data_IF_492674297147
#
_entry.id   IF_492674297147
#
_cell.length_a   1.000
_cell.length_b   1.000
_cell.length_c   1.000
_cell.angle_alpha   90.00
_cell.angle_beta   90.00
_cell.angle_gamma   90.00
#
_symmetry.space_group_name_H-M   'P 1'
#
loop_
_entity.id
_entity.type
_entity.pdbx_description
1 polymer ?
#
# COMPACT_ATOMS: atom_id res chain seq x y z
N UNK A 1 -41.00 -51.35 11.63
CA UNK A 1 -41.05 -49.84 11.82
C UNK A 1 -39.70 -48.91 12.04
N UNK A 2 -38.65 -49.01 11.04
CA UNK A 2 -37.11 -48.35 11.35
C UNK A 2 -36.64 -47.77 10.25
N UNK A 3 -37.02 -47.77 8.89
CA UNK A 3 -36.76 -47.07 7.56
C UNK A 3 -36.99 -45.74 7.01
N UNK A 4 -38.60 -45.40 7.86
CA UNK A 4 -39.10 -44.61 7.44
C UNK A 4 -38.42 -43.38 8.15
N UNK A 5 -38.05 -43.64 9.55
CA UNK A 5 -36.93 -42.21 10.34
C UNK A 5 -35.45 -42.26 9.25
N UNK A 6 -35.15 -43.53 8.50
CA UNK A 6 -33.38 -43.31 7.64
C UNK A 6 -33.47 -41.88 7.02
N UNK A 7 -34.71 -42.10 5.92
CA UNK A 7 -34.44 -41.31 5.01
C UNK A 7 -34.81 -39.92 5.26
N UNK A 8 -35.51 -39.34 6.58
CA UNK A 8 -35.30 -38.00 6.87
C UNK A 8 -34.11 -37.50 7.65
N UNK A 9 -33.50 -38.61 8.37
CA UNK A 9 -32.07 -38.24 9.18
C UNK A 9 -31.12 -38.00 7.51
N UNK A 10 -31.61 -38.69 6.67
CA UNK A 10 -30.52 -38.88 5.31
C UNK A 10 -30.64 -37.90 4.68
N UNK A 11 -32.06 -36.95 4.42
CA UNK A 11 -32.43 -35.54 3.49
C UNK A 11 -31.96 -34.58 4.52
N UNK A 12 -32.36 -34.79 5.87
CA UNK A 12 -31.85 -33.39 6.26
C UNK A 12 -30.10 -33.07 6.69
N UNK A 13 -29.51 -34.49 6.48
CA UNK A 13 -28.08 -34.52 6.16
C UNK A 13 -27.47 -33.99 5.18
N UNK A 14 -28.54 -34.23 3.88
CA UNK A 14 -28.19 -33.47 2.74
C UNK A 14 -28.79 -32.06 2.33
N UNK A 15 -29.50 -31.48 3.23
CA UNK A 15 -29.80 -30.06 3.66
C UNK A 15 -28.62 -29.56 4.18
N UNK A 16 -28.12 -29.69 5.45
CA UNK A 16 -27.03 -29.43 5.89
C UNK A 16 -25.55 -29.01 4.94
N UNK A 17 -25.60 -29.84 3.79
CA UNK A 17 -24.11 -30.18 3.01
C UNK A 17 -24.43 -28.44 2.02
N UNK A 18 -25.67 -28.69 1.56
CA UNK A 18 -25.86 -27.93 0.49
C UNK A 18 -25.81 -26.41 0.95
N UNK A 19 -26.14 -25.55 2.03
CA UNK A 19 -26.41 -24.87 3.08
C UNK A 19 -24.82 -24.53 3.28
N UNK A 20 -23.48 -24.96 3.05
CA UNK A 20 -22.27 -24.54 3.27
C UNK A 20 -21.98 -24.25 2.10
N UNK A 21 -22.00 -24.51 1.04
CA UNK A 21 -21.21 -23.92 -0.07
C UNK A 21 -22.16 -22.55 -0.65
N UNK A 22 -22.89 -21.73 0.14
CA UNK A 22 -23.51 -20.42 0.13
C UNK A 22 -22.49 -19.11 0.36
N UNK A 23 -21.63 -19.19 1.20
CA UNK A 23 -20.85 -18.19 1.44
C UNK A 23 -20.01 -17.84 0.96
N UNK A 24 -20.23 -17.94 -0.61
CA UNK A 24 -19.05 -17.18 -1.24
C UNK A 24 -19.00 -15.43 -0.97
N UNK A 25 -18.94 -15.11 0.15
CA UNK A 25 -18.52 -13.84 0.75
C UNK A 25 -17.13 -13.58 -0.55
N UNK A 26 -17.38 -13.49 -1.69
CA UNK A 26 -16.60 -12.78 -2.70
C UNK A 26 -15.80 -12.17 -2.16
N UNK A 27 -14.40 -12.14 -1.90
CA UNK A 27 -13.53 -10.69 -0.67
C UNK A 27 -13.83 -9.47 -1.55
N UNK A 28 -14.50 -8.97 -1.02
CA UNK A 28 -14.24 -7.62 -1.03
C UNK A 28 -12.64 -7.19 -1.13
N UNK A 29 -12.08 -6.98 -1.83
CA UNK A 29 -10.61 -6.50 -2.08
C UNK A 29 -11.06 -5.52 -0.55
N UNK A 30 -9.89 -5.73 0.32
CA UNK A 30 -10.05 -4.73 1.53
C UNK A 30 -9.29 -4.20 0.81
N UNK A 31 -9.32 -2.59 0.56
CA UNK A 31 -8.36 -1.81 0.03
C UNK A 31 -7.67 -1.27 1.64
N UNK A 32 -6.33 -2.05 1.39
CA UNK A 32 -5.60 -1.66 2.25
C UNK A 32 -4.93 -0.62 2.04
N UNK A 33 -5.37 0.44 3.20
CA UNK A 33 -4.80 1.66 2.89
C UNK A 33 -3.27 1.70 3.41
N UNK A 34 -2.63 2.53 2.52
CA UNK A 34 -1.08 2.51 2.29
C UNK A 34 -1.00 4.00 2.31
N UNK A 35 -0.35 4.14 3.37
CA UNK A 35 0.48 5.77 3.76
C UNK A 35 1.50 5.96 2.99
N UNK A 36 2.25 6.81 2.39
CA UNK A 36 3.61 6.46 1.96
C UNK A 36 4.19 8.38 1.78
N UNK A 37 5.07 7.96 2.67
CA UNK A 37 5.87 9.34 3.33
C UNK A 37 7.13 9.64 2.21
N UNK A 38 6.98 10.74 1.59
CA UNK A 38 7.59 10.95 0.40
C UNK A 38 8.64 12.44 0.85
N UNK A 39 10.46 11.81 0.90
CA UNK A 39 10.88 13.13 1.16
C UNK A 39 11.26 13.91 -0.31
N UNK A 40 10.77 14.73 -0.33
CA UNK A 40 10.70 15.58 -1.94
C UNK A 40 11.82 17.40 -1.91
N UNK A 41 12.63 17.50 -3.10
CA UNK A 41 12.73 18.67 -3.01
C UNK A 41 12.15 19.52 -2.93
N UNK A 42 12.49 20.99 -2.24
CA UNK A 42 11.51 21.84 -1.95
C UNK A 42 11.53 22.41 -3.21
N UNK A 43 11.39 22.52 -4.45
CA UNK A 43 11.84 23.34 -5.43
C UNK A 43 10.20 22.74 -6.54
N UNK A 44 10.24 21.19 -6.13
CA UNK A 44 8.92 20.84 -6.33
C UNK A 44 7.54 21.10 -6.15
N UNK A 45 7.64 21.75 -4.84
CA UNK A 45 6.48 21.52 -4.04
C UNK A 45 5.20 22.37 -4.99
N UNK A 46 5.02 23.33 -5.53
CA UNK A 46 3.70 23.39 -6.51
C UNK A 46 3.71 22.75 -7.54
N UNK A 47 4.64 21.48 -7.71
CA UNK A 47 3.83 20.60 -8.93
C UNK A 47 3.42 19.51 -8.43
N UNK A 48 3.92 19.00 -7.07
CA UNK A 48 3.44 17.88 -6.48
C UNK A 48 1.87 18.32 -5.88
N UNK A 49 1.73 19.58 -5.24
CA UNK A 49 0.61 19.78 -5.01
C UNK A 49 -0.54 19.51 -5.86
N UNK A 50 -0.26 20.26 -7.13
CA UNK A 50 -1.21 19.84 -8.31
C UNK A 50 -0.87 17.74 -8.46
N UNK A 51 -0.34 17.58 -8.52
CA UNK A 51 -0.37 15.91 -8.88
C UNK A 51 -0.58 15.05 -7.80
N UNK A 52 -0.54 15.33 -6.39
CA UNK A 52 -0.70 14.64 -5.30
C UNK A 52 -2.23 14.28 -5.24
N UNK A 53 -3.49 15.14 -5.44
CA UNK A 53 -4.94 14.90 -5.70
C UNK A 53 -5.45 14.53 -7.07
N UNK A 54 -4.33 13.96 -7.42
CA UNK A 54 -4.72 13.28 -8.87
C UNK A 54 -4.27 11.72 -8.95
N UNK A 55 -3.26 11.93 -8.14
CA UNK A 55 -2.60 10.33 -7.95
C UNK A 55 -3.35 9.79 -6.81
N UNK A 56 -3.86 10.62 -5.49
CA UNK A 56 -4.58 9.81 -4.48
C UNK A 56 -6.20 9.63 -5.68
N UNK A 57 -7.01 10.26 -6.13
CA UNK A 57 -8.00 9.84 -6.95
C UNK A 57 -7.60 8.57 -7.94
N UNK A 58 -6.44 8.73 -8.61
CA UNK A 58 -6.16 7.52 -9.24
C UNK A 58 -5.84 6.18 -8.69
N UNK A 59 -5.44 6.20 -7.37
CA UNK A 59 -4.93 5.24 -6.84
C UNK A 59 -6.28 5.13 -5.73
N UNK A 60 -7.57 4.96 -5.19
CA UNK A 60 -7.97 4.82 -4.28
C UNK A 60 -7.16 3.40 -3.29
N UNK A 61 -7.39 4.18 -1.62
CA UNK A 61 -6.81 3.62 -0.49
C UNK A 61 -5.46 4.14 -0.64
N UNK A 62 -4.39 4.78 -1.78
CA UNK A 62 -2.92 5.23 -1.36
C UNK A 62 -3.27 6.66 -0.39
N UNK A 63 -2.86 7.09 0.39
CA UNK A 63 -2.04 8.64 0.97
C UNK A 63 -0.89 8.83 0.81
N UNK A 64 -1.02 9.86 0.46
CA UNK A 64 0.65 10.64 -0.27
C UNK A 64 0.75 11.84 1.36
N UNK A 65 1.64 11.42 1.88
CA UNK A 65 2.46 12.51 2.79
C UNK A 65 3.99 13.05 2.20
N UNK A 66 4.37 14.17 2.26
CA UNK A 66 5.49 14.74 1.73
C UNK A 66 6.81 15.54 2.96
N UNK A 67 7.85 15.52 2.88
CA UNK A 67 8.49 16.63 3.42
C UNK A 67 9.52 17.13 2.56
N UNK A 68 9.13 18.31 2.49
CA UNK A 68 10.08 18.78 1.40
C UNK A 68 11.72 20.29 2.13
N UNK A 69 12.25 19.57 1.33
CA UNK A 69 13.92 20.32 1.85
C UNK A 69 14.93 20.32 0.76
N UNK A 70 16.41 21.02 1.33
CA UNK A 70 17.21 20.60 -0.07
C UNK A 70 17.73 19.21 -0.01
N UNK A 71 18.45 19.04 -1.25
CA UNK A 71 18.96 17.81 -1.87
C UNK A 71 20.19 17.36 -0.42
N UNK A 72 20.93 17.95 0.16
CA UNK A 72 22.01 17.80 0.92
C UNK A 72 20.98 17.49 2.37
N UNK A 73 20.20 18.05 3.02
CA UNK A 73 19.11 17.26 4.02
C UNK A 73 18.72 16.34 3.89
N UNK A 74 17.89 15.71 2.75
CA UNK A 74 17.44 15.24 2.30
C UNK A 74 18.12 13.87 2.56
N UNK A 75 19.68 13.84 1.59
CA UNK A 75 20.56 12.58 1.55
C UNK A 75 21.10 12.33 3.34
N UNK A 76 20.72 13.62 4.39
CA UNK A 76 21.16 13.27 5.44
C UNK A 76 20.21 12.08 6.08
N UNK A 77 18.62 13.00 6.01
CA UNK A 77 17.78 12.08 6.24
C UNK A 77 17.60 10.42 6.12
N UNK A 78 18.09 10.13 4.42
CA UNK A 78 18.15 8.70 4.24
C UNK A 78 19.48 8.29 5.04
N UNK A 79 20.61 9.03 5.04
CA UNK A 79 21.49 8.22 5.45
C UNK A 79 21.67 8.07 6.94
N UNK A 80 20.85 9.12 7.74
CA UNK A 80 20.81 8.68 9.08
C UNK A 80 19.24 7.84 9.60
N UNK A 81 18.95 7.05 8.19
CA UNK A 81 17.99 6.44 8.28
C UNK A 81 16.09 6.22 8.67
N UNK A 82 15.62 7.43 8.62
CA UNK A 82 14.35 8.57 8.40
C UNK A 82 13.49 7.41 8.21
N UNK A 83 12.18 7.04 8.81
CA UNK A 83 11.18 6.43 8.43
C UNK A 83 10.44 6.98 7.03
N UNK A 84 11.53 7.02 5.71
CA UNK A 84 10.58 7.51 4.65
C UNK A 84 10.71 6.58 3.81
N UNK A 85 9.89 6.37 2.89
CA UNK A 85 9.26 5.33 2.01
C UNK A 85 10.11 5.71 0.54
N UNK A 86 10.00 7.09 -0.11
CA UNK A 86 10.57 7.36 -0.81
C UNK A 86 11.65 8.79 -0.57
N UNK A 87 12.13 9.08 -2.22
CA UNK A 87 12.94 9.93 -2.45
C UNK A 87 12.57 10.81 -3.68
N UNK A 88 12.33 12.31 -3.85
CA UNK A 88 11.86 12.91 -5.22
C UNK A 88 13.33 13.90 -5.41
N UNK A 89 14.11 14.07 -6.08
CA UNK A 89 14.87 14.70 -6.51
C UNK A 89 14.42 15.79 -7.90
N UNK A 90 14.96 16.94 -7.63
CA UNK A 90 15.11 17.73 -8.71
C UNK A 90 15.98 17.74 -10.38
N UNK A 91 17.08 16.84 -9.56
CA UNK A 91 17.86 16.62 -11.11
C UNK A 91 18.72 15.14 -10.28
N UNK A 92 18.77 14.62 -11.77
CA UNK A 92 20.03 13.26 -11.49
C UNK A 92 21.11 13.41 -11.05
N UNK A 93 21.76 14.43 -10.86
CA UNK A 93 22.91 14.29 -10.15
C UNK A 93 22.52 14.12 -8.54
N UNK A 94 21.48 14.34 -7.73
CA UNK A 94 21.68 14.26 -6.91
C UNK A 94 21.27 12.96 -6.11
N UNK A 95 20.29 12.49 -6.94
CA UNK A 95 20.22 11.22 -6.96
C UNK A 95 21.35 9.90 -7.01
N UNK A 96 22.64 10.31 -7.93
CA UNK A 96 23.32 9.94 -7.81
C UNK A 96 24.37 9.83 -6.87
N UNK A 97 24.39 10.84 -6.48
CA UNK A 97 25.15 11.41 -5.13
C UNK A 97 24.68 11.01 -3.87
N UNK A 98 23.36 10.61 -3.68
CA UNK A 98 23.01 9.47 -2.81
C UNK A 98 23.41 8.46 -2.86
N UNK A 99 23.27 7.91 -3.98
CA UNK A 99 23.78 6.40 -4.59
C UNK A 99 24.68 5.76 -3.93
N UNK A 100 25.63 7.27 -4.73
CA UNK A 100 27.12 6.70 -4.53
C UNK A 100 27.22 6.93 -2.77
N UNK A 101 26.85 7.79 -2.05
CA UNK A 101 26.90 7.53 -0.68
C UNK A 101 26.63 6.39 0.27
N UNK A 102 25.70 5.85 -0.54
CA UNK A 102 24.96 4.67 0.21
C UNK A 102 25.81 3.47 -0.39
N UNK A 103 26.45 3.56 -1.42
CA UNK A 103 27.34 2.41 -1.58
C UNK A 103 28.86 2.52 -1.01
N UNK A 104 29.31 3.87 -0.19
CA UNK A 104 30.50 3.87 0.47
C UNK A 104 30.27 3.34 1.54
N UNK A 105 28.66 3.16 2.48
CA UNK A 105 28.80 3.23 3.83
C UNK A 105 28.06 1.55 3.86
N UNK A 106 28.61 0.88 2.88
CA UNK A 106 28.41 -0.63 2.62
C UNK A 106 30.12 -1.08 2.87
#
# INVERSE_FOLDING_TARGET
MKLKNFGVFLAIFLLVILAACGNEASPSKKETKTDLHISAAASLKDAIDMIKPLYEKAHPGTKLTFDFAGSGQIRERVESGAPIDGVLFASESDMDKLIQAKKSNE
#
